data_IF_849298873471
#
_entry.id   IF_849298873471
#
_cell.length_a   1.000
_cell.length_b   1.000
_cell.length_c   1.000
_cell.angle_alpha   90.00
_cell.angle_beta   90.00
_cell.angle_gamma   90.00
#
_symmetry.space_group_name_H-M   'P 1'
#
loop_
_entity.id
_entity.type
_entity.pdbx_description
1 polymer ?
#
# COMPACT_ATOMS: atom_id res chain seq x y z
N UNK A 1 2.15 7.48 5.99
CA UNK A 1 2.89 6.99 4.81
C UNK A 1 2.35 7.57 3.50
N UNK A 2 2.99 7.92 2.70
CA UNK A 2 2.63 8.24 1.29
C UNK A 2 3.53 7.17 0.50
N UNK A 3 3.29 6.10 -0.22
CA UNK A 3 3.70 5.11 -0.32
C UNK A 3 3.64 5.24 -2.10
N UNK A 4 4.41 4.52 -3.21
CA UNK A 4 4.91 3.99 -4.36
C UNK A 4 4.25 2.60 -4.00
N UNK A 5 3.06 1.44 -4.40
CA UNK A 5 3.13 0.63 -4.20
C UNK A 5 3.83 -0.29 -5.18
N UNK A 6 4.58 -1.26 -5.34
CA UNK A 6 5.61 -2.00 -6.14
C UNK A 6 4.90 -3.35 -6.30
N UNK A 7 4.62 -3.66 -5.26
CA UNK A 7 3.89 -5.50 -5.03
C UNK A 7 2.75 -5.83 -3.97
N UNK A 8 1.86 -6.46 -4.63
CA UNK A 8 0.99 -7.36 -3.89
C UNK A 8 0.98 -8.39 -3.85
N UNK A 9 1.19 -9.03 -2.78
CA UNK A 9 1.22 -10.49 -2.09
C UNK A 9 -0.63 -10.84 -1.95
N UNK A 10 -1.10 -11.77 -2.13
CA UNK A 10 -2.50 -12.08 -1.56
C UNK A 10 -2.70 -13.49 -0.97
N UNK A 11 -2.83 -14.11 -0.25
CA UNK A 11 -2.78 -14.79 0.83
C UNK A 11 -3.90 -15.88 1.15
N UNK A 12 -3.92 -16.83 2.15
CA UNK A 12 -5.69 -17.01 2.66
C UNK A 12 -5.80 -15.99 4.13
N UNK A 13 -4.89 -16.22 4.67
CA UNK A 13 -4.94 -15.53 6.04
C UNK A 13 -4.26 -13.86 5.87
N UNK A 14 -3.46 -13.17 4.80
CA UNK A 14 -3.16 -12.13 4.82
C UNK A 14 -3.11 -11.62 3.44
N UNK A 15 -2.68 -10.30 3.29
CA UNK A 15 -2.70 -9.43 2.15
C UNK A 15 -1.66 -8.50 2.49
N UNK A 16 -0.57 -8.81 2.06
CA UNK A 16 0.92 -7.72 1.96
C UNK A 16 0.91 -6.79 0.65
N UNK A 17 1.00 -5.28 1.01
CA UNK A 17 1.12 -4.51 0.14
C UNK A 17 2.88 -3.86 0.31
N UNK A 18 3.68 -3.98 -0.72
CA UNK A 18 5.53 -3.54 -0.94
C UNK A 18 5.09 -2.17 -1.36
N UNK A 19 6.22 -1.47 -1.23
CA UNK A 19 5.99 0.29 -1.81
C UNK A 19 7.51 0.54 -1.12
N UNK A 20 7.35 1.69 -1.96
CA UNK A 20 8.45 2.44 -1.85
C UNK A 20 8.15 3.91 -1.37
N UNK A 21 8.68 4.07 0.73
CA UNK A 21 8.34 5.11 0.56
C UNK A 21 8.92 6.56 0.24
N UNK A 22 7.88 7.60 0.15
CA UNK A 22 8.16 8.61 -1.04
C UNK A 22 8.59 10.20 -0.16
N UNK A 23 8.11 9.77 1.18
CA UNK A 23 8.26 11.23 2.10
C UNK A 23 9.67 11.31 2.48
N UNK A 24 10.38 10.41 2.08
CA UNK A 24 11.97 10.71 2.68
C UNK A 24 12.80 11.46 1.34
N UNK A 25 12.16 11.21 0.21
CA UNK A 25 12.64 11.61 -0.91
C UNK A 25 11.94 13.23 -1.14
N UNK A 26 10.75 13.69 -0.47
CA UNK A 26 10.28 15.13 -0.50
C UNK A 26 11.25 15.71 0.58
N UNK A 27 11.65 15.19 1.56
CA UNK A 27 12.48 16.39 2.56
C UNK A 27 14.02 15.84 2.62
N UNK A 28 14.84 15.46 1.57
CA UNK A 28 15.99 15.35 1.17
C UNK A 28 16.26 16.94 0.95
N UNK A 29 17.40 17.36 1.70
CA UNK A 29 18.23 18.56 1.15
C UNK A 29 18.85 18.35 0.32
N UNK A 30 19.30 17.73 -0.64
CA UNK A 30 20.00 17.25 -1.63
C UNK A 30 19.33 16.68 -2.63
N UNK A 31 18.83 16.94 -3.81
CA UNK A 31 17.81 16.72 -4.56
C UNK A 31 18.49 15.60 -5.99
N UNK A 32 20.08 15.55 -5.85
CA UNK A 32 20.64 15.16 -6.77
C UNK A 32 21.49 13.81 -5.92
N UNK A 33 21.61 13.48 -4.32
CA UNK A 33 21.95 12.53 -4.06
C UNK A 33 20.91 11.13 -4.19
N UNK A 34 21.81 10.19 -4.54
CA UNK A 34 21.30 8.76 -3.92
C UNK A 34 20.78 8.77 -3.44
N UNK A 35 19.22 8.72 -2.96
CA UNK A 35 17.88 8.53 -2.45
C UNK A 35 18.14 7.06 -2.04
N UNK A 36 18.28 6.26 -1.13
CA UNK A 36 18.17 5.07 -0.79
C UNK A 36 16.55 5.36 -0.13
N UNK A 37 15.79 4.73 -1.82
CA UNK A 37 14.63 3.86 -1.61
C UNK A 37 14.30 3.17 -0.67
N UNK A 38 13.73 3.80 0.44
CA UNK A 38 13.56 3.06 1.43
C UNK A 38 12.42 1.96 1.58
N UNK A 39 12.21 0.78 1.23
CA UNK A 39 11.28 -0.28 0.80
C UNK A 39 10.34 -0.76 2.12
N UNK A 40 9.29 -0.61 2.00
CA UNK A 40 8.17 -0.63 3.21
C UNK A 40 7.21 -1.62 2.70
N UNK A 41 6.59 -2.65 3.81
CA UNK A 41 5.94 -3.20 3.53
C UNK A 41 4.54 -3.07 4.10
N UNK A 42 3.58 -3.43 3.91
CA UNK A 42 2.19 -3.08 4.70
C UNK A 42 1.64 -4.53 4.53
N UNK A 43 0.87 -5.05 6.35
CA UNK A 43 0.43 -6.63 6.21
C UNK A 43 -1.33 -6.35 6.51
N UNK A 44 -2.08 -6.66 6.03
CA UNK A 44 -3.40 -6.72 6.85
C UNK A 44 -3.67 -7.61 6.64
N UNK A 45 -3.87 -8.51 8.10
CA UNK A 45 -4.65 -10.15 8.47
C UNK A 45 -5.97 -9.64 7.78
N UNK A 46 -6.84 -10.97 7.82
CA UNK A 46 -7.59 -10.97 7.37
C UNK A 46 -8.78 -11.37 8.38
N UNK A 47 -8.78 -11.48 9.55
CA UNK A 47 -9.45 -11.96 10.97
C UNK A 47 -9.13 -11.06 11.62
N UNK A 48 -8.13 -10.56 11.93
CA UNK A 48 -7.70 -8.94 12.72
C UNK A 48 -9.05 -8.00 12.68
N UNK A 49 -8.98 -7.44 13.80
CA UNK A 49 -10.25 -6.54 14.45
C UNK A 49 -11.67 -7.01 13.50
N UNK A 50 -12.16 -8.28 13.00
CA UNK A 50 -13.15 -8.66 12.37
C UNK A 50 -13.43 -8.18 11.30
N UNK A 51 -11.83 -8.21 10.79
CA UNK A 51 -12.26 -7.37 9.04
C UNK A 51 -11.67 -6.13 8.36
N UNK A 52 -11.52 -5.06 10.25
CA UNK A 52 -11.95 -4.18 10.10
C UNK A 52 -10.00 -3.43 8.68
N UNK A 53 -9.31 -4.01 9.25
CA UNK A 53 -8.23 -4.12 8.08
C UNK A 53 -8.40 -4.21 6.27
N UNK A 54 -9.02 -5.50 6.42
CA UNK A 54 -10.22 -5.62 4.39
C UNK A 54 -10.93 -4.70 4.36
N UNK A 55 -11.92 -3.70 5.11
CA UNK A 55 -12.22 -3.03 5.00
C UNK A 55 -11.55 -1.52 4.89
N UNK A 56 -11.02 -1.68 5.47
CA UNK A 56 -9.52 -0.06 5.39
C UNK A 56 -9.08 -0.18 3.99
N UNK A 57 -8.23 -1.51 3.85
CA UNK A 57 -7.96 -2.01 2.66
C UNK A 57 -9.02 -1.66 1.42
N UNK A 58 -10.08 -1.86 1.56
CA UNK A 58 -11.23 -1.95 0.24
C UNK A 58 -11.23 -0.20 0.52
N UNK A 59 -11.21 0.66 1.06
CA UNK A 59 -11.60 2.12 1.08
C UNK A 59 -10.03 2.52 -0.29
N UNK A 60 -9.18 2.03 0.59
CA UNK A 60 -8.28 2.51 0.21
C UNK A 60 -8.00 2.19 -1.79
N UNK A 61 -8.71 1.18 -1.90
CA UNK A 61 -8.90 0.85 -3.41
C UNK A 61 -9.63 1.46 -3.73
N UNK A 62 -10.85 1.51 -3.27
CA UNK A 62 -11.91 3.01 -3.95
C UNK A 62 -11.73 4.20 -4.11
N UNK A 63 -10.77 4.99 -3.37
CA UNK A 63 -10.07 6.39 -3.57
C UNK A 63 -9.42 6.43 -4.89
N UNK A 64 -8.84 4.72 -5.59
CA UNK A 64 -7.65 5.15 -6.68
C UNK A 64 -8.82 5.19 -7.78
N UNK A 65 -8.79 5.61 -8.69
CA UNK A 65 -9.35 5.57 -10.22
C UNK A 65 -9.15 4.82 -10.79
N UNK A 66 -7.94 4.06 -10.66
CA UNK A 66 -8.03 2.73 -11.36
C UNK A 66 -8.34 1.30 -10.91
N UNK A 67 -8.74 1.43 -9.83
CA UNK A 67 -9.44 0.38 -9.20
C UNK A 67 -11.09 0.23 -9.22
N UNK A 68 -11.68 1.87 -9.53
CA UNK A 68 -12.91 1.62 -9.78
C UNK A 68 -13.88 1.01 -10.60
N UNK A 69 -13.43 0.67 -11.80
CA UNK A 69 -13.42 -0.05 -12.93
C UNK A 69 -13.45 -1.68 -12.52
N UNK A 70 -12.69 -2.26 -11.50
CA UNK A 70 -12.67 -3.31 -11.04
C UNK A 70 -13.85 -3.90 -10.16
N UNK A 71 -14.33 -5.08 -10.10
CA UNK A 71 -15.74 -5.80 -9.34
C UNK A 71 -14.86 -6.25 -8.28
N UNK A 72 -13.89 -7.29 -7.88
CA UNK A 72 -13.48 -8.00 -7.05
C UNK A 72 -12.39 -6.87 -6.13
N UNK A 73 -12.34 -7.46 -4.90
CA UNK A 73 -11.14 -6.95 -4.00
C UNK A 73 -9.75 -7.26 -4.93
N UNK A 74 -9.72 -8.54 -4.95
CA UNK A 74 -8.46 -9.43 -5.73
C UNK A 74 -8.13 -8.10 -7.37
N UNK A 75 -8.47 -8.03 -8.11
CA UNK A 75 -8.72 -7.31 -9.24
C UNK A 75 -8.43 -5.65 -8.80
N UNK A 76 -9.08 -5.34 -7.62
CA UNK A 76 -8.63 -3.71 -7.22
C UNK A 76 -7.15 -3.85 -6.65
N UNK A 77 -6.24 -4.55 -6.34
CA UNK A 77 -5.19 -4.79 -5.22
C UNK A 77 -4.67 -4.83 -6.22
N UNK A 78 -4.52 -6.05 -8.00
CA UNK A 78 -3.34 -6.41 -8.33
C UNK A 78 -3.48 -4.67 -9.24
N UNK A 79 -4.60 -4.02 -9.63
CA UNK A 79 -4.26 -2.80 -10.04
C UNK A 79 -3.72 -1.40 -8.90
N UNK A 80 -3.22 -2.10 -7.98
CA UNK A 80 -2.81 -0.93 -6.51
C UNK A 80 -1.24 -0.63 -7.08
N UNK A 81 -0.57 -1.58 -8.11
CA UNK A 81 0.69 -1.77 -8.31
C UNK A 81 0.79 -0.32 -9.17
N UNK A 82 2.14 0.58 -8.88
CA UNK A 82 2.41 1.70 -9.42
C UNK A 82 1.49 2.85 -9.27
N UNK A 83 0.80 2.73 -7.88
CA UNK A 83 -0.12 4.05 -7.25
C UNK A 83 0.35 4.68 -6.03
N UNK A 84 0.59 5.76 -5.90
CA UNK A 84 0.96 6.55 -4.91
C UNK A 84 -0.40 6.64 -4.27
N UNK A 85 -0.48 6.15 -3.00
CA UNK A 85 -1.56 5.81 -1.90
C UNK A 85 -0.69 6.20 -0.67
N UNK A 86 -1.79 7.03 0.44
CA UNK A 86 -1.34 7.28 1.31
C UNK A 86 -2.03 5.87 2.31
N UNK A 87 -1.08 5.16 3.15
CA UNK A 87 -1.34 4.26 4.14
C UNK A 87 -1.06 4.70 5.89
N UNK A 88 -1.71 3.81 6.39
CA UNK A 88 -1.60 4.01 7.97
C UNK A 88 0.17 3.22 8.43
N UNK A 89 0.67 3.62 9.04
CA UNK A 89 1.20 2.79 9.56
C UNK A 89 1.36 1.87 10.71
N UNK A 90 0.09 2.00 11.15
CA UNK A 90 -0.37 0.88 11.87
C UNK A 90 -0.11 -0.52 11.78
N UNK A 91 -0.14 -0.66 9.52
CA UNK A 91 -0.28 -1.87 9.50
C UNK A 91 1.16 -1.82 8.44
N UNK A 92 2.45 -1.02 9.07
CA UNK A 92 3.57 -1.50 8.53
C UNK A 92 4.46 -2.54 9.09
N UNK A 93 4.67 -3.77 8.75
CA UNK A 93 5.34 -4.44 9.39
C UNK A 93 7.10 -3.89 9.92
N UNK A 94 7.01 -3.95 11.26
CA UNK A 94 8.09 -3.35 12.01
C UNK A 94 8.99 -4.08 11.85
#
# INVERSE_FOLDING_TARGET
MIVEITGVTISADEITLEGTNLETMLTADDLYAELDEEKVRFVFDRHEYGGAALKYLYKVCQSQRKCQTARSLGEKLDKLVGCIISLSENFKEQ
#
